data_IF_025665292298
#
_entry.id   IF_025665292298
#
_cell.length_a   1.000
_cell.length_b   1.000
_cell.length_c   1.000
_cell.angle_alpha   90.00
_cell.angle_beta   90.00
_cell.angle_gamma   90.00
#
_symmetry.space_group_name_H-M   'P 1'
#
loop_
_entity.id
_entity.type
_entity.pdbx_description
1 polymer ?
#
# COMPACT_ATOMS: atom_id res chain seq x y z
N UNK A 1 3.15 -19.98 -1.53
CA UNK A 1 1.45 -19.47 -2.11
C UNK A 1 0.85 -19.35 -1.24
N UNK A 2 0.86 -20.90 -0.53
CA UNK A 2 -0.52 -21.31 0.83
C UNK A 2 -0.21 -20.45 2.04
N UNK A 3 0.79 -20.11 2.63
CA UNK A 3 1.33 -19.23 3.78
C UNK A 3 0.73 -17.74 3.42
N UNK A 4 1.16 -17.34 2.19
CA UNK A 4 0.60 -15.82 1.70
C UNK A 4 -1.23 -15.88 1.75
N UNK A 5 -1.47 -16.97 1.21
CA UNK A 5 -3.42 -16.82 0.58
C UNK A 5 -3.84 -16.98 2.10
N UNK A 6 -2.84 -17.84 3.18
CA UNK A 6 -3.77 -17.95 4.77
C UNK A 6 -3.35 -16.50 5.38
N UNK A 7 -2.36 -15.62 5.14
CA UNK A 7 -2.40 -14.54 5.75
C UNK A 7 -3.50 -13.36 4.99
N UNK A 8 -3.98 -13.73 4.02
CA UNK A 8 -5.35 -12.83 2.94
C UNK A 8 -6.21 -13.67 3.70
N UNK A 9 -6.23 -14.74 3.87
CA UNK A 9 -7.83 -15.21 4.95
C UNK A 9 -7.97 -15.04 6.30
N UNK A 10 -6.68 -14.14 6.58
CA UNK A 10 -7.00 -13.32 8.03
C UNK A 10 -7.46 -12.82 7.80
N UNK A 11 -7.15 -11.20 6.78
CA UNK A 11 -8.16 -10.11 7.05
C UNK A 11 -9.46 -10.73 6.85
N UNK A 12 -9.73 -11.99 5.29
CA UNK A 12 -11.11 -12.07 5.21
C UNK A 12 -12.04 -12.52 6.83
N UNK A 13 -10.65 -13.19 7.39
CA UNK A 13 -11.96 -13.05 9.23
C UNK A 13 -11.34 -12.10 9.95
N UNK A 14 -11.47 -10.84 9.79
CA UNK A 14 -11.27 -9.60 10.19
C UNK A 14 -10.14 -10.16 11.11
N UNK A 15 -8.88 -10.27 10.90
CA UNK A 15 -8.26 -10.09 11.99
C UNK A 15 -7.55 -11.30 12.35
N UNK A 16 -8.53 -12.30 12.32
CA UNK A 16 -8.23 -13.76 12.92
C UNK A 16 -7.72 -15.19 12.12
N UNK A 17 -6.58 -15.11 12.18
CA UNK A 17 -5.29 -16.02 12.10
C UNK A 17 -6.00 -17.06 12.57
N UNK A 18 -6.09 -18.46 11.09
CA UNK A 18 -6.36 -19.99 11.49
C UNK A 18 -5.40 -20.16 10.90
N UNK A 19 -4.38 -21.18 11.06
CA UNK A 19 -3.56 -22.85 10.54
C UNK A 19 -4.44 -23.10 9.39
N UNK A 20 -3.61 -23.15 7.75
CA UNK A 20 -4.58 -23.75 7.43
C UNK A 20 -4.86 -24.94 7.30
N UNK A 21 -5.40 -26.07 7.33
CA UNK A 21 -5.40 -27.79 7.35
C UNK A 21 -5.51 -27.88 5.95
N UNK A 22 -4.93 -29.72 5.99
CA UNK A 22 -5.23 -30.07 4.77
C UNK A 22 -5.91 -31.33 4.97
N UNK A 23 -6.35 -31.62 5.98
CA UNK A 23 -6.55 -32.89 6.39
C UNK A 23 -7.60 -32.68 7.69
N UNK A 24 -8.92 -32.98 7.95
CA UNK A 24 -9.81 -32.63 8.64
C UNK A 24 -9.43 -32.58 10.54
N UNK A 25 -8.13 -33.79 10.72
CA UNK A 25 -8.03 -34.05 11.68
C UNK A 25 -6.82 -32.85 12.30
N UNK A 26 -6.23 -31.77 11.30
CA UNK A 26 -4.97 -31.43 11.57
C UNK A 26 -5.56 -30.36 12.90
N UNK A 27 -4.73 -29.68 13.38
CA UNK A 27 -5.38 -28.91 14.70
C UNK A 27 -4.89 -27.85 14.21
N UNK A 28 -6.48 -27.31 15.20
CA UNK A 28 -6.62 -25.85 14.69
C UNK A 28 -6.57 -25.04 16.10
N UNK A 29 -6.07 -24.14 15.89
CA UNK A 29 -5.83 -22.92 16.55
C UNK A 29 -5.91 -21.68 16.21
N UNK A 30 -6.65 -20.70 16.87
CA UNK A 30 -6.73 -19.57 16.31
C UNK A 30 -6.59 -18.42 17.33
N UNK A 31 -5.99 -17.24 16.66
CA UNK A 31 -5.06 -16.14 17.10
C UNK A 31 -5.86 -14.84 16.82
N UNK A 32 -6.05 -13.95 17.57
CA UNK A 32 -6.12 -12.43 17.00
C UNK A 32 -5.29 -11.70 16.60
N UNK A 33 -4.68 -11.23 15.55
CA UNK A 33 -3.44 -10.83 14.82
C UNK A 33 -3.91 -8.87 14.66
N UNK A 34 -4.72 -8.78 14.36
CA UNK A 34 -5.56 -7.45 13.82
C UNK A 34 -6.87 -7.01 14.43
N UNK A 35 -7.03 -6.16 14.78
CA UNK A 35 -8.32 -5.58 15.81
C UNK A 35 -9.29 -5.58 14.74
N UNK A 36 -10.78 -5.68 14.84
CA UNK A 36 -11.57 -5.90 13.73
C UNK A 36 -12.05 -4.81 13.02
N UNK A 37 -11.83 -3.44 13.33
CA UNK A 37 -12.16 -2.05 13.20
C UNK A 37 -10.30 -1.90 11.75
N UNK A 38 -9.72 -2.06 12.21
CA UNK A 38 -7.84 -2.62 11.31
C UNK A 38 -8.09 -3.62 10.08
N UNK A 39 -8.91 -4.55 10.65
CA UNK A 39 -8.87 -5.56 9.48
C UNK A 39 -10.01 -5.46 8.68
N UNK A 40 -10.84 -4.39 8.86
CA UNK A 40 -12.30 -4.05 8.17
C UNK A 40 -12.08 -2.86 7.28
N UNK A 41 -10.96 -1.57 8.05
CA UNK A 41 -10.46 -0.61 7.06
C UNK A 41 -9.41 -1.29 5.73
N UNK A 42 -8.71 -2.06 6.24
CA UNK A 42 -7.78 -3.09 5.00
C UNK A 42 -8.52 -3.58 4.09
N UNK A 43 -9.47 -4.25 4.01
CA UNK A 43 -10.76 -4.92 3.52
C UNK A 43 -11.32 -4.03 2.36
N UNK A 44 -11.63 -2.93 3.42
CA UNK A 44 -13.06 -1.97 2.68
C UNK A 44 -11.83 -0.97 1.54
N UNK A 45 -10.21 -0.69 1.84
CA UNK A 45 -9.60 -0.45 0.94
C UNK A 45 -9.35 -1.14 -0.47
N UNK A 46 -9.51 -2.63 0.13
CA UNK A 46 -8.76 -3.15 -0.56
C UNK A 46 -9.91 -3.85 -1.48
N UNK A 47 -11.33 -3.59 -1.04
CA UNK A 47 -12.56 -4.21 -2.40
C UNK A 47 -12.67 -3.11 -2.95
N UNK A 48 -12.32 -1.63 -2.99
CA UNK A 48 -13.19 -0.50 -3.63
C UNK A 48 -12.31 -0.38 -5.24
N UNK A 49 -13.15 -0.97 -6.15
CA UNK A 49 -12.89 -0.95 -7.42
C UNK A 49 -12.34 0.34 -8.48
N UNK A 50 -12.62 1.58 -7.34
CA UNK A 50 -12.62 2.89 -8.11
C UNK A 50 -11.15 3.33 -7.76
N UNK A 51 -10.81 3.00 -6.07
CA UNK A 51 -9.27 3.04 -5.88
C UNK A 51 -8.09 2.47 -6.53
N UNK A 52 -9.06 1.42 -7.51
CA UNK A 52 -7.83 0.38 -8.49
C UNK A 52 -7.48 1.23 -9.61
N UNK A 53 -8.78 1.65 -9.67
CA UNK A 53 -8.99 1.99 -11.54
C UNK A 53 -8.19 3.18 -12.22
N UNK A 54 -7.30 3.83 -11.65
CA UNK A 54 -6.29 4.48 -12.40
C UNK A 54 -5.06 3.52 -12.36
N UNK A 55 -4.94 2.70 -11.75
CA UNK A 55 -3.36 1.88 -11.77
C UNK A 55 -3.48 0.93 -13.31
N UNK A 56 -5.47 0.32 -12.58
CA UNK A 56 -5.17 -0.90 -13.80
C UNK A 56 -5.89 -0.88 -14.58
N UNK A 57 -7.18 0.68 -14.57
CA UNK A 57 -8.65 0.51 -15.36
C UNK A 57 -9.24 0.23 -14.60
N UNK A 58 -11.22 0.44 -15.34
CA UNK A 58 -12.17 0.51 -15.22
C UNK A 58 -12.94 -1.15 -14.76
N UNK A 59 -12.05 -1.82 -15.91
CA UNK A 59 -11.96 -2.85 -17.03
C UNK A 59 -10.96 -3.65 -16.83
N UNK A 60 -10.88 -4.01 -15.72
CA UNK A 60 -9.36 -5.29 -15.56
C UNK A 60 -9.97 -6.19 -14.66
N UNK A 61 -9.34 -7.52 -14.39
CA UNK A 61 -9.53 -8.60 -13.97
C UNK A 61 -9.79 -8.21 -12.28
N UNK A 62 -9.06 -7.20 -11.57
CA UNK A 62 -9.63 -6.97 -10.55
C UNK A 62 -10.74 -5.83 -10.09
N UNK A 63 -11.40 -5.94 -10.96
CA UNK A 63 -13.16 -5.31 -11.26
C UNK A 63 -14.13 -6.26 -11.08
N UNK A 64 -14.72 -6.76 -9.93
CA UNK A 64 -15.60 -7.16 -9.63
C UNK A 64 -17.50 -6.64 -9.50
N UNK A 65 -18.20 -7.42 -10.16
CA UNK A 65 -19.60 -7.04 -9.96
C UNK A 65 -20.28 -7.22 -8.56
N UNK A 66 -19.35 -7.82 -7.57
CA UNK A 66 -19.35 -8.27 -6.67
C UNK A 66 -18.43 -7.91 -5.33
N UNK A 67 -18.21 -7.53 -3.96
CA UNK A 67 -17.04 -7.24 -3.21
C UNK A 67 -16.70 -8.30 -3.48
N UNK A 68 -15.24 -7.97 -3.34
CA UNK A 68 -13.98 -8.51 -3.66
C UNK A 68 -12.89 -7.84 -2.88
N UNK A 69 -12.11 -8.04 -1.55
CA UNK A 69 -10.85 -7.64 -1.45
C UNK A 69 -9.81 -8.19 -2.19
N UNK A 70 -9.03 -7.64 -2.72
CA UNK A 70 -7.70 -8.19 -4.05
C UNK A 70 -6.85 -7.25 -3.89
N UNK A 71 -5.62 -8.09 -4.33
CA UNK A 71 -4.18 -7.39 -4.50
C UNK A 71 -3.23 -8.48 -5.36
N UNK A 72 -3.02 -7.54 -5.93
CA UNK A 72 -1.47 -8.10 -7.09
C UNK A 72 -0.12 -7.64 -6.49
N UNK A 73 0.90 -8.73 -6.95
CA UNK A 73 2.16 -8.35 -6.66
C UNK A 73 2.72 -9.43 -7.77
N UNK A 74 4.02 -8.32 -8.50
CA UNK A 74 4.69 -8.85 -9.21
C UNK A 74 6.30 -8.88 -8.87
N UNK A 75 7.03 -9.53 -8.72
CA UNK A 75 8.23 -9.40 -8.22
C UNK A 75 9.44 -8.88 -9.33
N UNK A 76 10.77 -8.82 -8.41
CA UNK A 76 11.52 -8.10 -9.57
C UNK A 76 12.19 -8.49 -10.71
N UNK A 77 12.43 -8.06 -11.89
CA UNK A 77 12.54 -8.50 -13.51
C UNK A 77 11.56 -9.67 -14.05
N UNK A 78 9.96 -9.37 -13.80
CA UNK A 78 8.72 -10.09 -13.93
C UNK A 78 8.60 -11.43 -13.95
N UNK A 79 9.73 -12.55 -12.92
CA UNK A 79 10.15 -13.58 -13.09
C UNK A 79 8.50 -14.32 -12.13
N UNK A 80 7.83 -13.74 -11.47
CA UNK A 80 6.36 -13.94 -10.41
C UNK A 80 5.61 -12.63 -10.12
N UNK A 81 4.22 -13.56 -10.43
CA UNK A 81 3.12 -12.24 -10.65
C UNK A 81 2.02 -13.25 -9.79
N UNK A 82 1.15 -12.49 -8.66
CA UNK A 82 0.58 -12.96 -7.57
C UNK A 82 -0.87 -12.56 -7.79
N UNK A 83 -1.54 -12.52 -7.72
CA UNK A 83 -3.04 -12.32 -7.46
C UNK A 83 -3.93 -13.11 -6.38
N UNK A 84 -4.53 -12.32 -5.11
CA UNK A 84 -5.02 -13.31 -4.01
C UNK A 84 -6.20 -12.21 -4.30
N UNK A 85 -7.13 -12.58 -3.84
CA UNK A 85 -8.83 -12.31 -3.43
C UNK A 85 -9.56 -13.09 -2.58
N UNK A 86 -10.06 -12.24 -1.93
CA UNK A 86 -11.37 -12.37 -0.52
C UNK A 86 -12.14 -12.39 -0.22
N UNK A 87 -13.11 -12.94 0.08
CA UNK A 87 -14.51 -12.63 0.63
C UNK A 87 -14.68 -13.18 2.20
N UNK A 88 -15.78 -13.17 3.20
CA UNK A 88 -15.85 -13.48 4.23
C UNK A 88 -16.06 -15.08 4.15
N UNK A 89 -16.14 -15.85 2.90
CA UNK A 89 -16.46 -17.47 2.48
C UNK A 89 -15.24 -17.91 1.93
N UNK A 90 -14.76 -17.13 1.24
CA UNK A 90 -13.43 -17.88 0.66
C UNK A 90 -12.46 -16.71 0.54
N UNK A 91 -11.05 -17.50 0.58
CA UNK A 91 -9.86 -16.62 -0.35
C UNK A 91 -9.28 -17.36 -1.35
N UNK A 92 -8.88 -16.99 -2.46
CA UNK A 92 -8.05 -17.36 -3.54
C UNK A 92 -6.87 -16.81 -4.11
N UNK A 93 -5.80 -17.57 -3.74
CA UNK A 93 -4.22 -16.84 -4.41
C UNK A 93 -3.74 -17.78 -5.39
N UNK A 94 -3.82 -17.09 -5.92
CA UNK A 94 -3.02 -17.55 -7.60
C UNK A 94 -1.21 -16.97 -7.70
N UNK A 95 -0.41 -17.94 -8.57
CA UNK A 95 0.79 -17.63 -8.82
C UNK A 95 0.93 -18.46 -10.01
N UNK A 96 1.67 -17.43 -10.78
CA UNK A 96 2.15 -17.16 -12.33
C UNK A 96 3.82 -16.95 -12.30
N UNK A 97 4.47 -18.14 -12.62
CA UNK A 97 5.65 -17.68 -12.92
C UNK A 97 6.22 -19.17 -13.72
N UNK A 98 7.38 -19.21 -14.32
CA UNK A 98 8.80 -19.96 -15.38
C UNK A 98 8.92 -20.73 -13.85
N UNK A 99 8.84 -21.95 -13.90
CA UNK A 99 9.74 -22.92 -12.31
C UNK A 99 11.04 -23.31 -12.68
N UNK A 100 11.49 -22.39 -13.83
CA UNK A 100 13.17 -22.58 -14.27
C UNK A 100 13.55 -20.76 -12.97
N UNK A 101 12.53 -20.06 -12.58
CA UNK A 101 12.81 -18.63 -12.17
C UNK A 101 13.03 -18.09 -13.75
N UNK A 102 12.97 -18.24 -15.20
CA UNK A 102 13.57 -17.38 -15.68
C UNK A 102 12.19 -16.22 -15.70
N UNK A 103 12.64 -14.94 -16.62
CA UNK A 103 11.89 -13.39 -16.53
C UNK A 103 10.70 -13.88 -17.28
N UNK A 104 9.41 -13.76 -17.03
CA UNK A 104 8.22 -13.74 -17.90
C UNK A 104 8.15 -12.10 -19.03
N UNK A 105 7.43 -12.69 -19.96
CA UNK A 105 8.12 -11.47 -20.72
C UNK A 105 6.60 -10.48 -21.22
N UNK A 106 5.66 -9.35 -21.09
CA UNK A 106 5.05 -8.64 -20.63
C UNK A 106 3.76 -9.45 -19.84
N UNK A 107 4.17 -9.64 -18.71
CA UNK A 107 3.02 -10.62 -18.00
C UNK A 107 3.06 -9.41 -16.41
N UNK A 108 2.46 -8.88 -15.76
CA UNK A 108 2.30 -8.81 -14.39
C UNK A 108 0.96 -9.53 -13.68
N UNK A 109 1.18 -9.25 -12.52
CA UNK A 109 -0.01 -9.60 -11.78
C UNK A 109 -1.47 -9.24 -12.12
N UNK A 110 -1.26 -8.32 -13.02
CA UNK A 110 -2.62 -8.29 -13.60
C UNK A 110 -3.28 -8.63 -14.34
N UNK A 111 -2.34 -9.24 -15.43
CA UNK A 111 -2.26 -9.76 -16.69
C UNK A 111 -2.44 -11.19 -16.47
N UNK A 112 -0.85 -11.69 -15.69
CA UNK A 112 -0.75 -13.03 -15.46
C UNK A 112 -1.82 -13.57 -14.64
N UNK A 113 -1.75 -13.68 -12.94
CA UNK A 113 -2.78 -14.14 -12.21
C UNK A 113 -3.86 -13.45 -11.98
N UNK A 114 -4.24 -12.21 -12.01
CA UNK A 114 -5.04 -12.03 -11.77
C UNK A 114 -6.43 -12.58 -12.46
N UNK A 115 -6.81 -12.25 -14.12
CA UNK A 115 -7.60 -13.07 -14.83
C UNK A 115 -8.11 -14.63 -14.39
N UNK A 116 -7.15 -15.33 -13.94
CA UNK A 116 -7.20 -16.74 -13.05
C UNK A 116 -8.15 -16.58 -11.83
N UNK A 117 -7.43 -15.76 -11.18
CA UNK A 117 -8.19 -15.40 -9.71
C UNK A 117 -9.34 -14.85 -10.03
N UNK A 118 -10.09 -13.75 -11.09
CA UNK A 118 -11.28 -13.89 -11.22
C UNK A 118 -11.83 -14.77 -11.53
N UNK A 119 -11.44 -15.09 -12.52
CA UNK A 119 -12.63 -16.90 -12.83
C UNK A 119 -12.88 -17.04 -11.92
N UNK A 120 -12.13 -18.03 -10.75
CA UNK A 120 -12.36 -18.42 -10.03
C UNK A 120 -13.63 -17.72 -8.77
N UNK A 121 -12.77 -16.53 -8.41
CA UNK A 121 -13.85 -15.97 -7.52
C UNK A 121 -15.47 -16.10 -8.15
N UNK A 122 -15.29 -15.64 -9.49
CA UNK A 122 -16.86 -15.75 -10.33
C UNK A 122 -17.62 -16.62 -10.39
N UNK A 123 -16.79 -17.80 -10.35
CA UNK A 123 -17.48 -19.05 -10.00
C UNK A 123 -18.50 -19.40 -9.04
N UNK A 124 -17.29 -18.76 -7.48
CA UNK A 124 -17.69 -19.33 -6.40
C UNK A 124 -18.88 -18.33 -6.30
N UNK A 125 -18.78 -17.30 -6.80
CA UNK A 125 -19.90 -15.89 -6.67
C UNK A 125 -21.17 -17.06 -6.91
N UNK A 126 -21.02 -17.27 -8.43
CA UNK A 126 -22.25 -17.96 -9.25
C UNK A 126 -22.77 -19.02 -8.18
N UNK A 127 -21.77 -20.07 -7.36
CA UNK A 127 -22.30 -21.08 -7.17
C UNK A 127 -22.85 -20.97 -5.44
N UNK A 128 -22.39 -20.06 -4.57
CA UNK A 128 -22.45 -19.80 -3.63
C UNK A 128 -22.91 -18.64 -2.63
N UNK A 129 -23.14 -17.87 -3.75
CA UNK A 129 -23.18 -16.11 -3.14
C UNK A 129 -22.32 -15.59 -2.69
N UNK A 130 -21.99 -14.22 -1.86
CA UNK A 130 -21.33 -13.51 -1.74
C UNK A 130 -22.02 -12.81 -0.41
N UNK A 131 -21.38 -12.62 0.55
CA UNK A 131 -21.76 -12.22 1.84
C UNK A 131 -20.72 -10.58 2.20
N UNK A 132 -20.66 -9.93 3.15
CA UNK A 132 -19.63 -8.89 2.88
C UNK A 132 -19.57 -8.40 4.33
N UNK A 133 -18.66 -7.78 5.07
CA UNK A 133 -18.71 -7.38 6.10
C UNK A 133 -19.27 -6.08 6.30
N UNK A 134 -19.63 -6.75 7.67
CA UNK A 134 -20.73 -5.41 8.12
C UNK A 134 -20.00 -4.08 8.64
N UNK A 135 -19.86 -3.11 8.71
CA UNK A 135 -19.21 -1.68 9.21
C UNK A 135 -18.79 -1.58 10.30
N UNK A 136 -17.75 -2.34 11.29
CA UNK A 136 -17.79 -1.77 13.15
C UNK A 136 -18.09 -0.70 13.27
N UNK A 137 -19.16 -0.39 14.57
CA UNK A 137 -19.22 0.89 15.04
C UNK A 137 -18.61 2.11 15.61
N UNK A 138 -17.23 1.47 15.36
CA UNK A 138 -16.51 2.49 15.76
C UNK A 138 -15.50 3.15 14.52
N UNK A 139 -15.90 2.90 13.44
CA UNK A 139 -15.73 3.58 12.52
C UNK A 139 -16.62 4.35 11.82
N UNK A 140 -15.19 5.80 11.82
CA UNK A 140 -16.28 7.20 11.86
C UNK A 140 -15.73 7.74 10.65
N UNK A 141 -16.72 8.54 9.45
CA UNK A 141 -16.35 9.12 8.15
C UNK A 141 -15.86 10.75 8.41
N UNK A 142 -15.08 11.02 7.76
CA UNK A 142 -14.29 12.54 7.79
C UNK A 142 -14.08 12.86 6.16
N UNK A 143 -14.12 14.39 5.57
CA UNK A 143 -13.92 14.48 4.88
C UNK A 143 -12.37 15.04 4.74
N UNK A 144 -11.65 14.54 4.06
CA UNK A 144 -10.31 15.02 3.88
C UNK A 144 -9.58 15.39 2.56
N UNK A 145 -8.24 16.32 2.83
CA UNK A 145 -7.94 16.94 1.36
C UNK A 145 -7.14 15.40 0.86
N UNK A 146 -7.47 15.37 -0.08
CA UNK A 146 -6.40 14.56 -1.13
C UNK A 146 -5.14 14.49 -1.27
N UNK A 147 -4.51 15.36 -0.81
CA UNK A 147 -2.61 16.25 -0.70
C UNK A 147 -2.73 16.10 0.80
N UNK A 148 -3.30 16.90 1.49
CA UNK A 148 -2.25 16.64 2.76
C UNK A 148 -3.09 15.71 3.46
N UNK A 149 -4.05 15.52 3.34
CA UNK A 149 -4.39 13.88 4.27
C UNK A 149 -5.77 14.53 5.64
N UNK A 150 -5.45 16.31 6.15
CA UNK A 150 -6.02 16.61 6.92
C UNK A 150 -7.61 16.60 6.50
N UNK A 151 -8.61 16.89 8.09
CA UNK A 151 -9.72 17.32 7.40
C UNK A 151 -10.29 18.46 6.94
N UNK A 152 -11.17 18.35 5.96
CA UNK A 152 -11.47 19.56 4.90
C UNK A 152 -12.35 19.51 4.63
N UNK A 153 -13.36 20.59 3.93
CA UNK A 153 -14.99 20.51 3.77
C UNK A 153 -14.80 20.65 1.84
N UNK A 154 -14.19 20.68 1.81
CA UNK A 154 -14.36 20.10 0.07
C UNK A 154 -13.07 19.04 0.12
N UNK A 155 -12.96 18.06 0.89
CA UNK A 155 -12.67 16.98 1.04
C UNK A 155 -13.31 15.50 0.11
N UNK A 156 -12.24 14.85 -0.02
CA UNK A 156 -13.09 13.08 -0.57
C UNK A 156 -13.48 12.43 1.39
N UNK A 157 -14.68 11.71 1.20
CA UNK A 157 -14.77 10.96 2.18
C UNK A 157 -14.14 9.81 2.42
N UNK A 158 -13.54 9.66 3.75
CA UNK A 158 -12.98 8.43 4.05
C UNK A 158 -13.09 7.98 5.49
N UNK A 159 -12.85 6.53 5.78
CA UNK A 159 -12.87 6.19 6.72
C UNK A 159 -11.91 5.75 8.04
N UNK A 160 -12.05 6.49 9.62
CA UNK A 160 -11.70 6.12 9.85
C UNK A 160 -11.66 5.00 11.23
N UNK A 161 -10.66 4.84 12.07
CA UNK A 161 -11.44 4.43 13.51
C UNK A 161 -11.47 5.94 14.49
N UNK A 162 -12.55 5.71 15.19
CA UNK A 162 -12.52 6.60 16.18
C UNK A 162 -11.80 6.99 16.87
N UNK A 163 -11.47 7.99 17.28
CA UNK A 163 -10.19 8.76 18.01
C UNK A 163 -8.74 9.02 17.51
N UNK A 164 -8.94 7.80 15.72
CA UNK A 164 -7.66 8.52 14.78
C UNK A 164 -7.64 9.55 13.75
N UNK A 165 -8.83 10.42 13.53
CA UNK A 165 -8.84 11.42 12.81
C UNK A 165 -8.06 12.50 12.74
N UNK A 166 -7.48 12.84 10.92
CA UNK A 166 -6.64 13.73 11.04
C UNK A 166 -7.06 14.90 12.07
N UNK A 167 -5.66 15.88 11.94
CA UNK A 167 -6.04 17.03 12.03
C UNK A 167 -7.09 18.31 11.33
N UNK A 168 -7.78 18.89 11.77
CA UNK A 168 -8.51 20.01 11.23
C UNK A 168 -7.59 20.83 10.55
N UNK A 169 -8.01 20.93 9.12
CA UNK A 169 -7.38 22.15 8.27
C UNK A 169 -7.32 23.58 8.79
N UNK A 170 -6.29 24.28 8.44
CA UNK A 170 -6.02 25.31 9.25
C UNK A 170 -5.76 26.55 8.20
N UNK A 171 -5.98 27.80 8.25
CA UNK A 171 -5.85 28.90 6.94
C UNK A 171 -4.49 28.95 6.86
N UNK A 172 -3.48 28.67 7.25
CA UNK A 172 -2.14 27.65 7.02
C UNK A 172 -1.46 26.66 6.07
N UNK A 173 -2.54 25.99 5.87
CA UNK A 173 -2.42 24.72 5.42
C UNK A 173 -2.72 24.78 3.92
N UNK A 174 -3.37 26.82 3.42
CA UNK A 174 -3.63 26.63 2.05
C UNK A 174 -2.71 27.59 1.98
N UNK A 175 -2.61 28.15 0.96
CA UNK A 175 -2.26 29.76 0.07
C UNK A 175 -3.40 30.42 -0.54
N UNK A 176 -2.88 31.70 -0.68
CA UNK A 176 -4.06 32.73 -1.06
C UNK A 176 -4.67 32.42 -2.61
N UNK A 177 -4.30 30.99 -3.52
CA UNK A 177 -4.79 29.96 -4.34
C UNK A 177 -5.07 28.96 -3.99
N UNK A 178 -5.38 28.40 -3.13
CA UNK A 178 -6.33 27.32 -2.40
C UNK A 178 -5.10 26.18 -2.51
N UNK A 179 -3.80 26.18 -2.31
CA UNK A 179 -2.91 25.83 -3.06
C UNK A 179 -2.27 24.58 -1.40
N UNK A 180 -2.63 23.48 -1.50
CA UNK A 180 -2.20 22.30 -0.23
C UNK A 180 -0.72 22.55 0.16
N UNK A 181 -0.43 23.08 1.27
CA UNK A 181 0.38 22.86 2.05
C UNK A 181 1.54 21.72 2.08
N UNK A 182 2.70 21.52 1.52
CA UNK A 182 3.93 20.64 1.86
C UNK A 182 4.72 20.79 2.83
N UNK A 183 5.02 19.94 3.70
CA UNK A 183 6.62 20.05 4.36
C UNK A 183 7.54 19.96 3.47
N UNK A 184 8.53 21.00 4.46
CA UNK A 184 9.75 20.35 3.88
C UNK A 184 11.02 19.23 3.15
N UNK A 185 10.15 18.08 3.86
CA UNK A 185 10.62 16.77 3.00
C UNK A 185 10.29 16.52 1.59
N UNK A 186 9.23 17.70 1.37
CA UNK A 186 9.46 17.22 -0.06
C UNK A 186 9.76 18.41 -1.19
N UNK A 187 10.97 19.13 -0.81
CA UNK A 187 11.66 20.17 -1.46
C UNK A 187 12.19 19.60 -2.68
N UNK A 188 12.51 18.51 -2.65
CA UNK A 188 13.59 17.85 -3.63
C UNK A 188 12.89 17.56 -4.76
N UNK A 189 11.56 16.03 -4.20
CA UNK A 189 10.56 15.91 -5.03
C UNK A 189 10.15 17.55 -6.25
N UNK A 190 9.75 18.13 -4.74
CA UNK A 190 8.62 19.50 -5.36
C UNK A 190 9.27 20.31 -6.66
N UNK A 191 10.71 20.33 -6.11
CA UNK A 191 11.98 20.55 -7.17
C UNK A 191 11.77 19.76 -8.62
N UNK A 192 12.08 18.67 -8.52
CA UNK A 192 11.91 17.52 -9.51
C UNK A 192 11.03 17.80 -10.87
N UNK A 193 11.08 17.47 -12.33
CA UNK A 193 10.39 17.13 -13.31
C UNK A 193 9.30 16.54 -12.76
N UNK A 194 8.87 15.49 -11.83
CA UNK A 194 7.95 14.18 -11.35
C UNK A 194 7.02 15.16 -10.98
N UNK A 195 7.12 16.25 -10.42
CA UNK A 195 5.96 16.81 -9.30
C UNK A 195 5.02 17.52 -10.41
N UNK A 196 4.03 16.55 -10.55
CA UNK A 196 2.65 16.77 -11.56
C UNK A 196 1.35 17.05 -10.58
N UNK A 197 2.00 18.15 -8.96
CA UNK A 197 1.42 18.82 -8.35
C UNK A 197 1.45 19.90 -8.01
N UNK A 198 2.21 20.54 -8.95
CA UNK A 198 3.03 22.28 -8.56
C UNK A 198 2.00 23.02 -8.57
N UNK A 199 0.96 22.62 -9.29
CA UNK A 199 -0.13 23.68 -9.44
C UNK A 199 -1.40 23.58 -8.58
N UNK A 200 -1.37 22.72 -7.47
CA UNK A 200 -1.99 22.00 -6.54
C UNK A 200 -1.52 22.70 -5.04
N UNK A 201 0.18 22.97 -5.10
CA UNK A 201 0.49 22.64 -3.65
C UNK A 201 1.79 23.82 -3.75
N UNK A 202 1.87 24.29 -2.84
CA UNK A 202 2.71 25.01 -2.33
C UNK A 202 4.21 24.02 -1.29
N UNK A 203 5.89 24.95 -1.16
CA UNK A 203 6.32 24.23 0.24
C UNK A 203 6.10 25.38 1.06
N UNK A 204 5.85 24.83 2.40
CA UNK A 204 6.00 25.66 3.43
C UNK A 204 7.87 26.71 3.57
N UNK A 205 7.12 27.85 3.68
CA UNK A 205 8.70 28.16 3.85
C UNK A 205 9.65 27.50 4.92
N UNK A 206 11.09 27.31 4.69
CA UNK A 206 11.88 26.40 5.43
C UNK A 206 12.09 27.55 6.35
N UNK A 207 11.66 27.30 7.83
CA UNK A 207 11.96 27.71 9.02
C UNK A 207 13.53 27.57 8.82
N UNK A 208 14.36 28.14 9.22
CA UNK A 208 16.09 27.94 9.47
C UNK A 208 16.27 26.82 10.47
N UNK A 209 15.92 26.35 9.78
CA UNK A 209 15.76 24.61 11.12
C UNK A 209 16.48 23.64 10.49
N UNK A 210 17.33 22.97 12.18
CA UNK A 210 17.69 21.96 12.55
C UNK A 210 17.54 20.86 11.67
N UNK A 211 19.11 20.52 11.06
CA UNK A 211 19.26 19.19 10.28
C UNK A 211 18.54 18.24 10.91
N UNK A 212 17.42 17.49 9.71
CA UNK A 212 16.64 16.62 10.10
C UNK A 212 16.83 15.38 9.14
N UNK A 213 17.09 14.22 9.19
CA UNK A 213 17.60 13.02 8.55
C UNK A 213 16.18 12.48 7.99
N UNK A 214 15.46 12.58 6.71
CA UNK A 214 14.73 12.02 6.38
C UNK A 214 14.52 10.34 5.27
N UNK A 215 15.83 10.55 5.10
CA UNK A 215 16.22 8.94 4.80
C UNK A 215 17.96 8.37 5.34
N UNK A 216 17.76 7.66 6.03
CA UNK A 216 17.06 6.51 6.63
C UNK A 216 16.06 7.39 8.03
N UNK A 217 14.83 6.83 7.94
CA UNK A 217 14.19 7.09 8.86
C UNK A 217 14.55 6.41 10.17
N UNK A 218 14.44 7.10 11.40
CA UNK A 218 15.08 6.44 12.23
C UNK A 218 14.24 5.34 12.88
N UNK A 219 15.32 3.97 13.07
CA UNK A 219 15.24 2.46 12.89
C UNK A 219 14.82 1.75 12.00
N UNK A 220 15.24 2.67 10.70
CA UNK A 220 15.08 1.64 9.46
C UNK A 220 16.67 0.43 9.41
N UNK A 221 16.15 -1.02 9.17
CA UNK A 221 16.79 -2.13 9.08
C UNK A 221 17.35 -2.38 7.36
N UNK A 222 18.09 -2.13 7.02
CA UNK A 222 18.01 -2.97 5.58
C UNK A 222 19.06 -4.15 5.38
N UNK A 223 18.14 -5.13 4.70
CA UNK A 223 18.73 -6.30 4.15
C UNK A 223 19.21 -6.12 3.22
N UNK A 224 20.47 -6.74 2.76
CA UNK A 224 21.01 -6.61 1.36
C UNK A 224 20.58 -7.77 0.89
N UNK A 225 20.36 -7.44 -0.59
CA UNK A 225 19.76 -8.99 -1.51
C UNK A 225 21.01 -9.39 -2.46
N UNK A 226 21.44 -10.72 -1.81
CA UNK A 226 22.36 -11.10 -2.75
C UNK A 226 21.90 -10.92 -3.92
N UNK A 227 21.42 -11.10 -4.67
CA UNK A 227 20.77 -10.99 -6.28
C UNK A 227 20.56 -9.57 -6.84
N UNK A 228 20.73 -8.46 -5.99
CA UNK A 228 21.31 -7.00 -6.37
C UNK A 228 22.08 -7.10 -7.10
N UNK A 229 22.61 -6.29 -8.67
CA UNK A 229 23.90 -5.75 -8.41
C UNK A 229 24.32 -5.10 -7.65
N UNK A 230 25.89 -4.92 -7.39
CA UNK A 230 26.61 -3.91 -6.36
C UNK A 230 26.26 -2.77 -6.50
N UNK A 231 25.69 -2.13 -7.55
CA UNK A 231 25.93 -0.61 -8.25
C UNK A 231 24.33 -0.43 -7.34
N UNK A 232 23.50 -1.34 -6.77
CA UNK A 232 22.08 -1.51 -6.02
C UNK A 232 22.23 -1.13 -4.55
N UNK A 233 23.74 -1.45 -4.24
CA UNK A 233 23.96 -1.44 -2.41
C UNK A 233 23.96 -0.59 -2.24
N UNK A 234 23.61 1.01 -2.07
CA UNK A 234 23.21 2.43 -1.86
C UNK A 234 22.22 2.66 -0.98
N UNK A 235 22.40 2.99 -0.08
CA UNK A 235 20.84 3.62 0.91
C UNK A 235 21.39 5.14 0.71
N UNK A 236 20.18 5.45 -0.11
CA UNK A 236 19.85 6.96 -0.21
C UNK A 236 19.70 7.85 1.07
N UNK A 237 20.92 8.82 1.26
CA UNK A 237 20.65 9.93 2.17
C UNK A 237 19.92 10.88 1.97
N UNK A 238 18.85 11.36 2.58
CA UNK A 238 18.71 12.19 2.66
C UNK A 238 17.86 13.34 3.66
N UNK A 239 18.49 14.68 3.49
CA UNK A 239 17.80 15.38 4.90
C UNK A 239 17.15 16.56 4.76
N UNK A 240 16.67 17.35 5.17
CA UNK A 240 16.32 18.78 5.48
C UNK A 240 17.85 19.53 6.40
N UNK A 241 17.56 20.92 5.16
CA UNK A 241 18.78 21.92 5.75
C UNK A 241 19.40 22.33 4.48
N UNK A 242 21.04 23.37 4.70
CA UNK A 242 21.96 23.69 3.63
C UNK A 242 23.08 22.60 4.02
N UNK A 243 23.76 22.33 3.29
CA UNK A 243 25.46 21.63 3.37
C UNK A 243 25.26 20.55 4.17
N UNK A 244 24.67 19.35 4.14
CA UNK A 244 25.32 18.49 5.27
C UNK A 244 26.53 18.09 5.21
N UNK A 245 27.07 17.86 5.93
CA UNK A 245 27.95 17.00 6.71
C UNK A 245 28.16 15.13 6.79
N UNK A 246 28.45 14.14 5.84
CA UNK A 246 27.61 13.26 6.33
C UNK A 246 29.02 12.00 6.95
N UNK A 247 28.80 11.54 8.01
CA UNK A 247 29.91 10.58 8.47
C UNK A 247 28.97 9.28 8.82
N UNK A 248 29.70 7.63 8.59
CA UNK A 248 29.69 6.54 9.10
C UNK A 248 30.85 5.78 9.61
N UNK A 249 30.98 4.85 10.63
CA UNK A 249 31.91 4.31 10.93
C UNK A 249 32.17 3.15 9.99
N UNK A 250 31.07 3.17 9.44
CA UNK A 250 30.52 1.20 8.82
C UNK A 250 30.02 1.41 7.43
N UNK A 251 29.97 2.36 7.03
CA UNK A 251 29.01 2.78 5.39
C UNK A 251 30.64 3.74 4.72
N UNK A 252 30.73 3.84 3.66
CA UNK A 252 31.27 4.93 2.62
C UNK A 252 30.21 5.71 1.77
N UNK A 253 30.22 7.04 2.62
CA UNK A 253 29.71 8.57 2.14
C UNK A 253 30.26 9.02 0.75
N UNK A 254 29.62 9.68 -0.32
CA UNK A 254 30.06 9.72 -1.24
C UNK A 254 28.83 10.74 -1.70
N UNK A 255 28.94 11.62 -2.48
CA UNK A 255 28.01 12.54 -3.27
C UNK A 255 28.11 12.17 -4.53
N UNK A 256 26.52 12.39 -5.34
CA UNK A 256 25.88 12.09 -6.32
C UNK A 256 26.76 12.23 -7.83
N UNK A 257 27.88 13.44 -7.26
CA UNK A 257 28.60 13.81 -8.00
C UNK A 257 30.69 13.63 -8.01
N UNK A 258 30.86 12.68 -7.29
CA UNK A 258 31.85 12.19 -6.99
C UNK A 258 32.02 10.74 -7.86
#
# INVERSE_FOLDING_TARGET
LVELTNAFATLGRLGVHRPYRLLKTDQQSSSRIFDVSQAWLITDMLSDNDARAQAFGLDSALSFDFPVACKTGTSSEFRDNWAIGYTPEFTVGVWVGNFDGSPMRNISGVTGAAPVMHSVMTHLHERFGTSWFKRPTDIVSARVDQISGNQSRQGVNEWFVKGSLPPIETPEDRDMLGRSKLGPEFTEWFSSTDNHLRHRTFLSAAQPAQITILSPLPGTVYYLDPDLPPSSRQVPLRITGINPEWHSDTLVCFTEND
#
